data_IF_445538905764
#
_entry.id   IF_445538905764
#
_cell.length_a   1.000
_cell.length_b   1.000
_cell.length_c   1.000
_cell.angle_alpha   90.00
_cell.angle_beta   90.00
_cell.angle_gamma   90.00
#
_symmetry.space_group_name_H-M   'P 1'
#
loop_
_entity.id
_entity.type
_entity.pdbx_description
1 polymer ?
#
# COMPACT_ATOMS: atom_id res chain seq x y z
N UNK A 1 15.81 18.64 -2.65
CA UNK A 1 14.83 19.60 -2.81
C UNK A 1 13.65 19.86 -3.19
N UNK A 2 12.74 19.88 -2.40
CA UNK A 2 11.51 20.06 -3.48
C UNK A 2 10.84 20.42 -4.41
N UNK A 3 10.46 18.87 -5.35
CA UNK A 3 9.94 19.42 -6.69
C UNK A 3 8.82 20.77 -6.90
N UNK A 4 9.41 21.15 -8.50
CA UNK A 4 8.59 22.25 -8.49
C UNK A 4 7.08 21.80 -8.98
N UNK A 5 6.49 22.36 -7.90
CA UNK A 5 4.68 22.16 -7.67
C UNK A 5 4.49 22.08 -6.06
N UNK A 6 5.70 21.34 -5.53
CA UNK A 6 5.52 21.23 -4.03
C UNK A 6 6.12 22.45 -2.90
N UNK A 7 6.57 23.34 -3.63
CA UNK A 7 7.27 25.08 -3.79
C UNK A 7 5.63 24.91 -3.16
N UNK A 8 4.47 25.17 -4.15
CA UNK A 8 3.42 26.35 -4.43
C UNK A 8 2.55 25.78 -2.60
N UNK A 9 2.34 24.34 -2.57
CA UNK A 9 1.88 23.84 -1.33
C UNK A 9 3.03 24.28 0.25
N UNK A 10 4.10 24.14 -0.12
CA UNK A 10 4.51 24.44 1.41
C UNK A 10 4.46 25.94 1.53
N UNK A 11 4.99 27.04 0.82
CA UNK A 11 4.56 27.98 0.51
C UNK A 11 3.23 28.83 0.96
N UNK A 12 2.34 27.99 0.40
CA UNK A 12 0.67 28.48 0.63
C UNK A 12 0.22 27.62 2.28
N UNK A 13 0.93 26.39 2.72
CA UNK A 13 1.04 26.27 4.11
C UNK A 13 1.45 27.06 5.10
N UNK A 14 2.83 27.54 4.89
CA UNK A 14 3.93 28.47 5.39
C UNK A 14 3.28 30.29 5.74
N UNK A 15 2.14 30.02 4.13
CA UNK A 15 1.63 31.82 4.33
C UNK A 15 0.56 31.51 5.25
N UNK A 16 -0.14 30.63 5.01
CA UNK A 16 -1.34 30.22 5.43
C UNK A 16 -1.11 30.64 6.88
N UNK A 17 -0.21 29.94 7.88
CA UNK A 17 0.37 29.32 8.97
C UNK A 17 0.95 30.62 9.41
N UNK A 18 1.17 31.81 9.33
CA UNK A 18 1.57 33.23 9.68
C UNK A 18 0.49 34.21 9.44
N UNK A 19 0.09 33.78 8.05
CA UNK A 19 -1.70 34.81 8.05
C UNK A 19 -2.58 34.21 8.67
N UNK A 20 -3.06 33.20 9.44
CA UNK A 20 -3.57 32.54 10.36
C UNK A 20 -3.40 33.32 11.71
N UNK A 21 -1.58 32.84 11.91
CA UNK A 21 -1.21 33.54 13.15
C UNK A 21 -1.46 35.36 13.44
N UNK A 22 -1.41 36.00 12.35
CA UNK A 22 -1.16 37.68 12.47
C UNK A 22 -3.07 37.81 12.29
N UNK A 23 -4.05 36.97 12.31
CA UNK A 23 -5.42 37.12 12.41
C UNK A 23 -5.88 36.65 13.73
N UNK A 24 -5.34 35.60 14.04
CA UNK A 24 -5.46 35.34 15.76
C UNK A 24 -5.54 36.43 16.49
N UNK A 25 -3.70 36.68 16.50
CA UNK A 25 -3.62 38.27 17.21
C UNK A 25 -4.39 39.50 17.53
N UNK A 26 -4.94 39.70 16.34
CA UNK A 26 -5.79 40.69 16.46
C UNK A 26 -7.72 40.47 16.04
N UNK A 27 -7.86 39.00 16.84
CA UNK A 27 -9.06 39.05 17.32
C UNK A 27 -10.40 38.92 16.13
N UNK A 28 -9.80 38.88 15.17
CA UNK A 28 -10.65 38.71 13.56
C UNK A 28 -11.87 37.50 13.74
N UNK A 29 -12.10 36.67 14.32
CA UNK A 29 -12.55 35.52 14.12
C UNK A 29 -12.52 34.60 13.22
N UNK A 30 -11.53 34.23 13.25
CA UNK A 30 -10.74 33.52 11.88
C UNK A 30 -11.36 31.82 11.61
N UNK A 31 -11.42 31.36 10.74
CA UNK A 31 -11.74 29.78 11.18
C UNK A 31 -11.00 29.37 9.11
N UNK A 32 -10.54 28.21 9.29
CA UNK A 32 -9.81 27.48 8.54
C UNK A 32 -10.06 25.90 7.88
N UNK A 33 -10.53 25.43 7.00
CA UNK A 33 -11.27 24.26 6.52
C UNK A 33 -10.72 23.66 5.27
N UNK A 34 -9.26 23.82 5.59
CA UNK A 34 -8.37 23.44 4.38
C UNK A 34 -7.96 22.09 4.35
N UNK A 35 -8.36 21.03 6.06
CA UNK A 35 -8.58 19.54 6.03
C UNK A 35 -9.71 18.49 5.09
N UNK A 36 -10.83 19.85 4.86
CA UNK A 36 -11.90 19.21 4.37
C UNK A 36 -11.96 19.70 2.91
N UNK A 37 -11.47 20.90 2.39
CA UNK A 37 -11.75 21.27 1.45
C UNK A 37 -10.81 21.61 0.43
N UNK A 38 -11.24 20.83 -0.96
CA UNK A 38 -10.24 20.61 -2.17
C UNK A 38 -10.51 21.50 -3.48
N UNK A 39 -9.58 21.78 -4.15
CA UNK A 39 -10.32 22.33 -5.70
C UNK A 39 -11.37 21.37 -6.65
N UNK A 40 -11.62 20.13 -6.07
CA UNK A 40 -13.04 19.90 -6.88
C UNK A 40 -13.98 20.10 -5.89
N UNK A 41 -14.51 20.91 -5.27
CA UNK A 41 -15.57 21.82 -4.45
C UNK A 41 -15.05 23.29 -4.75
N UNK A 42 -15.09 24.25 -5.66
CA UNK A 42 -14.84 25.45 -6.07
C UNK A 42 -15.71 26.43 -5.14
N UNK A 43 -16.81 25.82 -5.00
CA UNK A 43 -17.90 26.89 -4.60
C UNK A 43 -17.66 26.97 -3.06
N UNK A 44 -16.67 25.85 -2.12
CA UNK A 44 -16.31 25.30 -0.90
C UNK A 44 -15.86 26.53 -0.06
N UNK A 45 -16.44 27.12 0.96
CA UNK A 45 -15.48 28.14 2.07
C UNK A 45 -13.79 27.55 2.24
N UNK A 46 -13.02 27.96 2.08
CA UNK A 46 -11.55 27.45 2.32
C UNK A 46 -10.96 28.00 3.95
N UNK A 47 -11.52 29.57 3.60
CA UNK A 47 -11.12 30.21 5.02
C UNK A 47 -11.93 31.26 5.54
N UNK A 48 -12.23 31.84 6.35
CA UNK A 48 -12.91 33.37 6.68
C UNK A 48 -12.35 34.09 8.20
N UNK A 49 -12.55 35.35 7.73
CA UNK A 49 -12.36 35.87 8.81
C UNK A 49 -13.11 37.40 8.66
N UNK A 50 -13.27 37.66 10.43
CA UNK A 50 -14.08 39.01 10.07
C UNK A 50 -13.34 40.38 10.06
N UNK A 51 -13.79 40.97 8.90
CA UNK A 51 -13.43 42.83 8.96
C UNK A 51 -13.99 43.63 9.11
N UNK A 52 -13.65 44.85 8.91
CA UNK A 52 -14.65 46.31 9.54
C UNK A 52 -16.03 46.02 9.07
N UNK A 53 -17.13 46.83 9.61
CA UNK A 53 -18.00 47.23 9.51
C UNK A 53 -19.62 45.71 9.27
N UNK A 54 -18.97 44.68 10.12
CA UNK A 54 -19.58 43.39 10.53
C UNK A 54 -19.29 42.53 9.45
N UNK A 55 -18.38 42.72 8.25
CA UNK A 55 -18.05 42.09 7.32
C UNK A 55 -17.33 41.18 7.40
N UNK A 56 -17.28 39.83 6.63
CA UNK A 56 -16.02 38.60 6.71
C UNK A 56 -15.44 38.78 5.35
N UNK A 57 -14.62 38.87 5.30
CA UNK A 57 -13.60 38.05 4.21
C UNK A 57 -13.65 36.57 4.19
N UNK A 58 -14.12 36.16 2.31
CA UNK A 58 -14.35 34.77 3.04
C UNK A 58 -12.81 34.36 1.31
N UNK A 59 -11.95 33.15 1.42
CA UNK A 59 -11.52 32.82 0.42
C UNK A 59 -12.24 31.41 0.16
N UNK A 60 -12.44 31.04 -1.60
CA UNK A 60 -12.92 30.04 -1.91
C UNK A 60 -12.08 28.59 -2.18
N UNK A 61 -12.46 27.59 -2.21
CA UNK A 61 -11.14 26.50 -2.69
C UNK A 61 -10.45 26.65 -3.70
N UNK A 62 -11.32 27.56 -4.94
CA UNK A 62 -10.60 27.98 -6.28
C UNK A 62 -9.80 29.44 -6.13
N UNK A 63 -9.47 29.90 -4.93
CA UNK A 63 -8.64 30.88 -4.60
C UNK A 63 -9.13 32.22 -4.85
N UNK A 64 -10.35 31.93 -5.32
CA UNK A 64 -11.45 33.74 -5.28
C UNK A 64 -11.67 34.37 -3.58
N UNK A 65 -11.47 35.26 -3.71
CA UNK A 65 -11.74 36.28 -2.53
C UNK A 65 -12.77 37.00 -2.51
N UNK A 66 -13.73 37.19 -1.44
CA UNK A 66 -14.87 37.80 -1.43
C UNK A 66 -14.81 38.88 0.08
N UNK A 67 -15.52 39.93 0.11
CA UNK A 67 -16.20 40.12 1.48
C UNK A 67 -17.68 39.98 1.32
N UNK A 68 -18.44 39.88 2.31
CA UNK A 68 -19.85 39.28 2.54
C UNK A 68 -20.06 39.58 4.08
N UNK A 69 -21.37 39.48 4.13
CA UNK A 69 -22.43 40.17 5.03
C UNK A 69 -22.33 39.09 6.05
N UNK A 70 -22.57 39.06 7.13
CA UNK A 70 -22.46 37.36 8.15
C UNK A 70 -23.72 36.71 7.88
N UNK A 71 -24.35 37.08 7.58
CA UNK A 71 -25.77 36.85 6.68
C UNK A 71 -25.60 35.69 5.47
N UNK A 72 -24.84 36.41 4.33
CA UNK A 72 -24.03 35.46 3.48
C UNK A 72 -23.01 34.54 3.54
N UNK A 73 -22.06 35.24 5.12
CA UNK A 73 -21.61 33.95 5.24
C UNK A 73 -21.91 32.58 6.03
N UNK A 74 -22.94 32.88 6.45
CA UNK A 74 -23.68 31.49 7.13
C UNK A 74 -24.58 31.08 6.03
N UNK A 75 -24.90 31.49 4.72
CA UNK A 75 -25.64 30.65 4.07
C UNK A 75 -24.32 30.15 2.91
N UNK A 76 -23.42 30.35 2.95
CA UNK A 76 -22.14 30.07 2.38
C UNK A 76 -21.60 29.02 2.98
N UNK A 77 -21.57 28.80 4.12
CA UNK A 77 -20.81 27.92 5.22
C UNK A 77 -22.05 26.88 5.31
N UNK A 78 -23.26 27.00 5.14
CA UNK A 78 -24.03 25.77 5.00
C UNK A 78 -24.37 25.07 3.82
N UNK A 79 -23.55 25.25 2.85
CA UNK A 79 -23.41 24.81 1.25
C UNK A 79 -22.98 23.24 1.46
N UNK A 80 -23.01 22.55 1.51
CA UNK A 80 -22.37 20.97 1.53
C UNK A 80 -21.24 20.39 0.98
N UNK A 81 -20.29 20.26 0.70
CA UNK A 81 -19.33 19.62 0.50
C UNK A 81 -19.85 19.33 -1.15
N UNK A 82 -20.22 18.06 -0.60
CA UNK A 82 -21.06 17.34 -1.62
C UNK A 82 -22.11 17.76 -1.94
N UNK A 83 -22.73 18.15 -3.28
CA UNK A 83 -23.94 18.95 -3.66
C UNK A 83 -24.85 17.75 -4.53
N UNK A 84 -24.60 16.60 -4.59
CA UNK A 84 -24.90 15.59 -4.95
C UNK A 84 -26.14 14.81 -3.83
N UNK A 85 -26.91 13.87 -4.28
CA UNK A 85 -28.03 13.25 -3.16
C UNK A 85 -27.35 12.16 -3.12
N UNK A 86 -26.24 11.53 -3.35
CA UNK A 86 -25.73 10.42 -2.74
C UNK A 86 -23.83 10.97 -2.52
N UNK A 87 -23.66 9.64 -1.37
CA UNK A 87 -22.49 9.25 -1.20
C UNK A 87 -21.23 9.76 -2.21
N UNK A 88 -20.19 9.73 -1.74
CA UNK A 88 -18.96 9.65 -2.86
C UNK A 88 -17.73 9.72 -1.86
N UNK A 89 -16.25 9.21 -2.97
CA UNK A 89 -15.50 9.12 -1.99
C UNK A 89 -15.41 7.90 -1.01
N UNK A 90 -15.52 7.01 -1.45
CA UNK A 90 -15.28 6.04 -0.41
C UNK A 90 -14.04 6.11 0.08
N UNK A 91 -13.75 5.04 1.31
CA UNK A 91 -12.86 4.76 2.42
C UNK A 91 -13.10 3.01 2.79
N UNK A 92 -12.84 1.90 2.17
CA UNK A 92 -11.70 1.92 1.08
C UNK A 92 -12.12 2.61 -0.41
N UNK A 93 -10.92 3.17 -0.89
CA UNK A 93 -11.19 3.93 -2.28
C UNK A 93 -11.82 2.64 -3.44
N UNK A 94 -13.38 2.68 -4.31
CA UNK A 94 -13.16 1.80 -5.22
C UNK A 94 -12.60 1.23 -5.93
N UNK A 95 -12.47 -0.31 -5.42
CA UNK A 95 -11.10 -1.21 -6.23
C UNK A 95 -10.11 -1.00 -5.30
N UNK A 96 -10.26 -0.66 -4.05
CA UNK A 96 -8.95 -0.46 -3.19
C UNK A 96 -9.13 -2.38 -3.26
N UNK A 97 -7.31 -2.62 -3.42
CA UNK A 97 -6.58 -4.25 -3.07
C UNK A 97 -5.82 -3.98 -1.55
N UNK A 98 -5.68 -5.39 -1.07
CA UNK A 98 -4.86 -5.75 0.07
C UNK A 98 -5.17 -4.42 1.25
N UNK A 99 -6.37 -4.43 1.50
CA UNK A 99 -6.59 -3.84 2.56
C UNK A 99 -6.95 -4.30 3.82
N UNK A 100 -6.54 -3.68 4.86
CA UNK A 100 -6.14 -4.38 6.13
C UNK A 100 -7.47 -5.24 6.74
N UNK A 101 -7.57 -6.44 7.45
CA UNK A 101 -8.33 -6.80 7.98
C UNK A 101 -8.90 -6.75 9.68
N UNK A 102 -8.23 -5.67 10.02
CA UNK A 102 -8.39 -5.28 11.53
C UNK A 102 -8.40 -3.62 11.72
N UNK A 103 -9.10 -3.30 12.21
CA UNK A 103 -9.02 -1.81 12.72
C UNK A 103 -10.17 -1.32 11.64
N UNK A 104 -9.98 -1.92 10.15
CA UNK A 104 -10.62 -1.38 9.09
C UNK A 104 -12.08 -0.86 9.39
N UNK A 105 -12.39 0.30 8.89
CA UNK A 105 -13.98 0.93 8.67
C UNK A 105 -14.22 1.58 7.22
N UNK A 106 -15.51 1.39 7.06
CA UNK A 106 -16.21 1.60 5.78
C UNK A 106 -16.07 3.92 6.12
N UNK A 107 -15.87 4.49 5.53
CA UNK A 107 -16.48 6.16 5.27
C UNK A 107 -16.57 6.38 4.00
N UNK A 108 -17.25 7.91 4.29
CA UNK A 108 -17.56 8.41 3.19
C UNK A 108 -17.69 9.83 3.14
N UNK A 109 -17.90 10.59 1.62
CA UNK A 109 -18.37 12.05 1.87
C UNK A 109 -19.94 12.28 2.06
N UNK A 110 -20.81 12.29 3.13
CA UNK A 110 -21.94 12.53 2.82
C UNK A 110 -22.43 12.89 1.69
N UNK A 111 -23.59 12.65 1.25
CA UNK A 111 -24.76 13.40 0.19
C UNK A 111 -25.18 14.59 0.59
N UNK A 112 -25.48 15.51 0.27
CA UNK A 112 -25.92 16.68 0.19
C UNK A 112 -27.41 17.03 1.12
N UNK A 113 -27.58 17.33 2.31
CA UNK A 113 -28.42 17.70 3.19
C UNK A 113 -29.07 16.74 3.96
N UNK A 114 -28.17 15.61 4.16
CA UNK A 114 -28.73 13.96 4.61
C UNK A 114 -28.73 14.13 5.98
N UNK A 115 -30.02 13.36 6.70
CA UNK A 115 -29.93 13.17 8.36
C UNK A 115 -29.40 12.09 8.47
N UNK A 116 -29.13 10.65 7.82
CA UNK A 116 -28.88 9.72 8.33
C UNK A 116 -28.43 8.30 6.93
N UNK A 117 -27.64 7.85 7.01
CA UNK A 117 -26.94 6.77 5.80
C UNK A 117 -27.33 5.48 6.52
N UNK A 118 -27.92 4.63 5.48
CA UNK A 118 -28.46 3.20 5.48
C UNK A 118 -26.86 2.51 4.62
N UNK A 119 -26.04 1.61 5.70
CA UNK A 119 -24.92 1.00 4.72
C UNK A 119 -25.24 -0.47 4.72
N UNK A 120 -24.75 -0.71 3.40
CA UNK A 120 -25.32 -1.88 3.07
C UNK A 120 -23.76 -2.59 2.46
N UNK A 121 -23.25 -3.86 2.69
CA UNK A 121 -22.15 -4.86 2.86
C UNK A 121 -22.84 -6.26 2.76
N UNK A 122 -21.14 -6.85 1.71
CA UNK A 122 -22.05 -8.17 1.38
C UNK A 122 -20.50 -8.65 0.53
N UNK A 123 -20.22 -9.82 0.53
CA UNK A 123 -19.72 -10.68 -0.86
C UNK A 123 -19.78 -10.58 -2.51
N UNK A 124 -21.13 -10.41 -2.41
CA UNK A 124 -21.60 -10.48 -3.73
C UNK A 124 -22.50 -8.91 -3.93
N UNK A 125 -22.23 -8.96 -5.26
CA UNK A 125 -22.58 -6.99 -5.75
C UNK A 125 -23.99 -7.35 -5.83
N UNK A 126 -24.86 -8.33 -6.35
CA UNK A 126 -26.12 -8.78 -6.31
C UNK A 126 -26.92 -8.60 -5.29
N UNK A 127 -25.76 -8.73 -3.90
CA UNK A 127 -26.55 -9.62 -2.56
C UNK A 127 -26.19 -9.38 -1.51
N UNK A 128 -25.81 -7.68 -1.23
CA UNK A 128 -25.89 -7.11 -0.14
C UNK A 128 -26.64 -6.85 0.96
N UNK A 129 -26.67 -7.07 2.52
CA UNK A 129 -27.24 -7.03 3.14
C UNK A 129 -26.89 -5.34 3.84
N UNK A 130 -28.00 -4.66 4.68
CA UNK A 130 -28.05 -3.76 5.64
C UNK A 130 -26.68 -3.75 6.82
N UNK A 131 -25.95 -3.40 6.79
CA UNK A 131 -24.76 -3.58 7.71
C UNK A 131 -25.26 -2.72 9.04
N UNK A 132 -25.54 -1.47 8.71
CA UNK A 132 -26.23 -0.43 9.96
C UNK A 132 -26.67 1.04 9.25
N UNK A 133 -27.33 1.82 10.13
CA UNK A 133 -27.96 2.88 9.96
C UNK A 133 -27.14 3.58 10.83
N UNK A 134 -26.60 4.95 10.35
CA UNK A 134 -25.65 5.64 11.01
C UNK A 134 -25.99 7.30 10.30
N UNK A 135 -25.48 7.66 11.33
CA UNK A 135 -25.56 9.30 11.41
C UNK A 135 -24.23 10.35 11.20
N UNK A 136 -22.91 9.13 11.51
CA UNK A 136 -21.55 9.56 11.26
C UNK A 136 -21.40 8.93 9.43
N UNK A 137 -20.32 9.74 9.16
CA UNK A 137 -19.68 9.66 7.44
C UNK A 137 -18.84 8.17 7.95
N UNK A 138 -19.18 7.29 8.69
CA UNK A 138 -18.18 6.27 8.63
C UNK A 138 -19.09 5.05 9.11
N UNK A 139 -18.82 3.61 9.41
CA UNK A 139 -19.53 2.15 9.68
C UNK A 139 -18.34 1.51 10.03
N UNK A 140 -18.56 0.78 10.97
CA UNK A 140 -17.67 -0.24 11.31
C UNK A 140 -18.02 -1.72 10.25
N UNK A 141 -17.27 -2.68 10.74
CA UNK A 141 -16.78 -3.58 9.63
C UNK A 141 -17.04 -5.35 10.42
N UNK A 142 -17.69 -6.06 9.70
CA UNK A 142 -17.83 -7.33 10.87
C UNK A 142 -16.47 -8.18 10.57
N UNK A 143 -15.60 -9.16 10.93
CA UNK A 143 -14.63 -9.24 10.71
C UNK A 143 -14.87 -10.39 8.69
N UNK A 144 -13.59 -9.63 8.91
CA UNK A 144 -13.54 -9.45 7.27
C UNK A 144 -12.54 -11.14 7.21
N UNK A 145 -12.59 -11.78 6.09
CA UNK A 145 -11.85 -12.84 5.45
C UNK A 145 -10.59 -12.18 4.38
N UNK A 146 -9.28 -12.88 4.40
CA UNK A 146 -8.19 -12.66 3.67
C UNK A 146 -8.47 -13.60 1.87
N UNK A 147 -8.40 -12.79 1.28
CA UNK A 147 -8.50 -12.92 -0.28
C UNK A 147 -10.26 -12.84 -1.12
N UNK A 148 -10.81 -12.15 0.01
CA UNK A 148 -12.15 -11.91 -0.10
C UNK A 148 -12.24 -10.30 -1.04
N UNK A 149 -13.00 -10.64 -1.87
CA UNK A 149 -13.90 -9.37 -2.34
C UNK A 149 -14.96 -9.16 -2.06
N UNK A 150 -14.93 -7.69 -1.41
CA UNK A 150 -16.64 -6.97 -0.64
C UNK A 150 -17.00 -5.93 -1.38
N UNK A 151 -18.42 -6.34 -1.47
CA UNK A 151 -19.13 -4.85 -2.12
C UNK A 151 -20.02 -4.14 -1.15
N UNK A 152 -19.84 -3.24 -1.25
CA UNK A 152 -20.76 -1.64 -0.06
C UNK A 152 -20.95 -0.64 -0.64
N UNK A 153 -22.65 -0.33 -0.12
CA UNK A 153 -22.87 0.87 -0.62
C UNK A 153 -23.22 2.16 0.48
N UNK A 154 -23.70 3.38 0.40
CA UNK A 154 -24.35 4.21 1.22
C UNK A 154 -25.64 4.48 0.37
N UNK A 155 -26.56 4.50 1.20
CA UNK A 155 -27.95 4.98 0.26
C UNK A 155 -28.59 6.22 1.37
N UNK A 156 -28.52 7.33 1.20
CA UNK A 156 -28.70 8.57 1.79
C UNK A 156 -30.34 8.63 1.78
N UNK A 157 -30.37 8.99 3.63
CA UNK A 157 -31.88 9.21 4.04
C UNK A 157 -31.67 11.00 3.49
N UNK A 158 -32.99 11.20 3.35
CA UNK A 158 -32.89 13.06 3.13
C UNK A 158 -34.22 13.46 4.43
N UNK A 159 -33.94 14.49 4.80
CA UNK A 159 -34.69 15.08 5.86
C UNK A 159 -36.41 14.64 5.36
N UNK A 160 -36.76 14.50 4.35
CA UNK A 160 -38.30 14.91 3.94
C UNK A 160 -38.40 12.91 4.04
N UNK A 161 -37.80 11.75 4.18
CA UNK A 161 -37.62 10.49 4.47
C UNK A 161 -37.17 10.25 2.99
N UNK A 162 -36.68 10.48 1.67
CA UNK A 162 -36.31 10.16 0.70
C UNK A 162 -35.17 9.43 0.65
N UNK A 163 -35.33 8.30 -0.11
CA UNK A 163 -33.63 7.38 -0.06
C UNK A 163 -33.13 7.88 -1.94
N UNK A 164 -32.25 8.54 -1.42
CA UNK A 164 -30.63 8.50 -1.97
C UNK A 164 -29.76 7.24 -2.49
N UNK A 165 -30.07 6.57 -3.39
CA UNK A 165 -29.29 4.99 -3.59
C UNK A 165 -27.72 5.19 -3.93
N UNK A 166 -27.28 4.96 -3.08
CA UNK A 166 -25.37 5.10 -3.05
C UNK A 166 -25.40 4.25 -4.39
N UNK A 167 -23.93 4.46 -5.23
CA UNK A 167 -22.94 3.66 -6.29
C UNK A 167 -22.48 3.04 -5.50
N UNK A 168 -22.38 1.89 -5.88
CA UNK A 168 -21.54 0.47 -5.60
C UNK A 168 -20.24 0.53 -5.08
N UNK A 169 -19.84 0.40 -4.35
CA UNK A 169 -18.09 0.19 -4.14
C UNK A 169 -17.53 -1.02 -3.81
N UNK A 170 -16.55 -1.11 -4.18
CA UNK A 170 -15.98 -2.32 -3.72
C UNK A 170 -14.37 -2.20 -2.92
N UNK A 171 -13.72 -3.46 -2.40
CA UNK A 171 -12.34 -3.58 -2.14
C UNK A 171 -12.02 -5.01 -2.20
N UNK A 172 -10.75 -5.32 -2.08
CA UNK A 172 -10.10 -6.85 -2.01
C UNK A 172 -9.20 -6.97 -0.70
N UNK A 173 -9.51 -7.98 0.30
CA UNK A 173 -8.27 -7.94 1.55
C UNK A 173 -6.81 -8.10 1.48
N UNK A 174 -6.82 -8.65 0.08
CA UNK A 174 -5.79 -9.21 -0.63
C UNK A 174 -5.28 -10.89 -0.51
N UNK A 175 -4.42 -11.10 -1.06
CA UNK A 175 -4.31 -12.60 -0.56
C UNK A 175 -2.64 -13.34 -1.00
N UNK A 176 -2.29 -14.44 -0.53
CA UNK A 176 -1.11 -15.35 -1.09
C UNK A 176 -1.29 -15.64 -2.13
N UNK A 177 -0.36 -14.89 -3.40
CA UNK A 177 -0.15 -14.87 -4.61
C UNK A 177 0.41 -16.19 -5.26
N UNK A 178 1.43 -16.68 -4.47
CA UNK A 178 2.56 -17.69 -5.02
C UNK A 178 3.47 -18.27 -3.51
N UNK A 179 3.78 -19.46 -3.11
CA UNK A 179 4.48 -19.81 -2.54
C UNK A 179 5.38 -20.42 -2.91
N UNK A 180 6.74 -21.00 -3.08
CA UNK A 180 7.40 -21.77 -3.49
C UNK A 180 8.21 -22.46 -1.97
N UNK A 181 7.50 -23.27 -1.45
CA UNK A 181 8.45 -23.72 -0.41
C UNK A 181 9.72 -24.57 -0.98
N UNK A 182 9.90 -24.85 -2.01
CA UNK A 182 10.95 -25.40 -2.33
C UNK A 182 11.72 -26.67 -1.75
N UNK A 183 10.63 -27.84 -1.36
CA UNK A 183 10.44 -29.21 -0.67
C UNK A 183 10.47 -30.23 -1.62
N UNK A 184 10.80 -29.85 -3.24
CA UNK A 184 10.04 -31.11 -4.14
C UNK A 184 11.27 -32.09 -4.32
N UNK A 185 12.40 -31.78 -3.54
CA UNK A 185 13.70 -32.94 -3.31
C UNK A 185 14.28 -33.72 -5.08
N UNK A 186 13.89 -33.27 -6.00
CA UNK A 186 14.02 -33.62 -7.26
C UNK A 186 13.42 -32.72 -8.48
N UNK A 187 14.13 -32.95 -9.53
CA UNK A 187 13.68 -32.60 -10.76
C UNK A 187 13.64 -31.64 -10.96
N UNK A 188 12.79 -30.48 -12.37
CA UNK A 188 13.31 -29.36 -12.68
C UNK A 188 12.26 -28.15 -12.67
N UNK A 189 10.93 -28.53 -11.42
CA UNK A 189 10.06 -27.57 -11.06
C UNK A 189 9.60 -27.01 -9.74
N UNK A 190 9.67 -25.94 -9.21
CA UNK A 190 10.04 -25.52 -8.06
C UNK A 190 8.17 -25.47 -8.31
N UNK A 191 7.11 -26.42 -7.25
CA UNK A 191 5.76 -26.23 -7.32
C UNK A 191 5.25 -25.14 -5.99
N UNK A 192 4.36 -24.35 -6.73
CA UNK A 192 3.17 -23.54 -5.97
C UNK A 192 2.59 -24.04 -5.23
N UNK A 193 2.67 -23.87 -3.68
CA UNK A 193 2.37 -24.63 -2.67
C UNK A 193 1.27 -23.64 -2.40
N UNK A 194 0.53 -22.20 -2.86
CA UNK A 194 0.02 -21.72 -2.29
C UNK A 194 -1.65 -22.21 -2.80
N UNK A 195 -1.68 -22.98 -4.16
CA UNK A 195 -2.93 -23.51 -5.20
C UNK A 195 -2.93 -22.60 -6.25
N UNK A 196 -2.57 -22.03 -6.15
CA UNK A 196 -2.55 -20.93 -7.63
C UNK A 196 -2.31 -21.80 -8.67
N UNK A 197 -0.92 -22.34 -8.71
CA UNK A 197 -0.69 -23.19 -10.03
C UNK A 197 0.39 -22.02 -10.79
N UNK A 198 1.03 -21.01 -9.99
CA UNK A 198 2.35 -20.52 -10.59
C UNK A 198 4.23 -21.29 -9.93
N UNK A 199 3.52 -23.03 -10.90
CA UNK A 199 4.67 -23.58 -10.97
C UNK A 199 6.25 -22.74 -11.74
N UNK A 200 7.06 -22.82 -11.00
CA UNK A 200 8.61 -22.54 -11.39
C UNK A 200 9.05 -23.80 -12.30
N UNK A 201 10.00 -23.24 -13.55
CA UNK A 201 11.22 -24.01 -14.12
C UNK A 201 12.27 -23.57 -13.48
N UNK A 202 12.81 -24.56 -13.16
CA UNK A 202 14.50 -24.84 -12.81
C UNK A 202 15.49 -24.83 -14.83
N UNK A 203 16.41 -23.58 -14.33
CA UNK A 203 17.10 -23.14 -15.08
C UNK A 203 18.55 -23.19 -14.78
N UNK A 204 19.66 -23.44 -15.52
CA UNK A 204 20.92 -23.84 -15.27
C UNK A 204 21.38 -25.13 -14.29
N UNK A 205 22.36 -25.36 -13.50
CA UNK A 205 22.66 -26.22 -12.75
C UNK A 205 22.04 -26.57 -11.68
N UNK A 206 21.55 -25.21 -11.17
CA UNK A 206 20.99 -25.45 -9.56
C UNK A 206 20.96 -26.70 -9.09
N UNK A 207 20.63 -26.85 -7.92
CA UNK A 207 20.18 -28.47 -7.15
C UNK A 207 19.58 -28.50 -5.76
N UNK A 208 19.02 -29.32 -5.74
CA UNK A 208 17.89 -29.63 -3.89
C UNK A 208 19.42 -29.34 -3.20
N UNK A 209 19.02 -29.14 -2.01
CA UNK A 209 20.18 -29.56 -0.70
C UNK A 209 19.00 -29.32 0.65
N UNK A 210 19.58 -29.86 1.82
CA UNK A 210 18.79 -29.57 2.95
C UNK A 210 18.38 -27.94 3.09
N UNK A 211 17.61 -27.65 3.32
CA UNK A 211 16.94 -26.27 3.58
C UNK A 211 16.79 -25.73 5.20
N UNK A 212 16.25 -25.11 5.28
CA UNK A 212 15.80 -24.24 6.92
C UNK A 212 14.51 -25.37 7.30
N UNK A 213 13.85 -25.39 6.32
CA UNK A 213 12.56 -26.28 6.50
C UNK A 213 12.35 -27.32 5.31
N UNK A 214 13.14 -28.78 5.49
CA UNK A 214 13.00 -29.43 4.40
C UNK A 214 13.75 -29.12 3.45
N UNK A 215 13.87 -29.19 2.48
CA UNK A 215 14.97 -28.78 1.11
C UNK A 215 15.11 -27.41 0.41
N UNK A 216 15.63 -27.49 -0.11
CA UNK A 216 16.29 -25.49 -0.95
C UNK A 216 16.88 -25.97 -1.88
N UNK A 217 16.94 -24.41 -2.57
CA UNK A 217 17.60 -24.60 -3.70
C UNK A 217 18.74 -23.82 -3.40
N UNK A 218 19.94 -24.61 -4.46
CA UNK A 218 21.21 -23.76 -4.37
C UNK A 218 21.63 -23.41 -5.58
N UNK A 219 22.18 -22.08 -5.51
CA UNK A 219 22.72 -21.09 -7.07
C UNK A 219 23.88 -20.93 -6.53
N UNK A 220 24.82 -20.94 -7.91
CA UNK A 220 26.39 -20.80 -7.77
C UNK A 220 26.95 -19.32 -7.66
N UNK A 221 26.39 -18.47 -8.29
CA UNK A 221 25.74 -17.19 -8.87
C UNK A 221 25.88 -17.46 -10.29
N UNK A 222 26.08 -18.46 -11.06
CA UNK A 222 26.01 -18.76 -12.70
C UNK A 222 25.20 -18.91 -13.41
N UNK A 223 24.31 -18.67 -13.88
CA UNK A 223 23.52 -18.91 -15.26
C UNK A 223 21.88 -19.72 -14.27
N UNK A 224 21.92 -19.90 -12.67
CA UNK A 224 20.72 -20.64 -12.43
C UNK A 224 19.29 -19.65 -11.90
N UNK A 225 18.76 -20.50 -11.71
CA UNK A 225 17.10 -19.54 -11.57
C UNK A 225 16.04 -20.11 -12.15
N UNK A 226 14.90 -19.73 -10.94
CA UNK A 226 13.75 -19.89 -11.10
C UNK A 226 12.79 -19.27 -12.19
N UNK A 227 12.20 -19.60 -13.57
CA UNK A 227 11.32 -18.98 -14.18
C UNK A 227 9.90 -19.09 -13.49
N UNK A 228 9.14 -18.50 -12.90
CA UNK A 228 7.90 -18.52 -12.67
C UNK A 228 6.79 -17.96 -13.91
N UNK A 229 7.46 -17.52 -15.25
CA UNK A 229 6.70 -17.16 -16.14
C UNK A 229 6.07 -15.62 -15.77
N UNK A 230 4.85 -15.56 -16.83
CA UNK A 230 4.49 -14.17 -16.85
C UNK A 230 3.16 -14.87 -16.40
N UNK A 231 2.43 -13.66 -15.53
CA UNK A 231 1.06 -13.92 -15.08
C UNK A 231 -0.06 -12.49 -14.03
N UNK A 232 -0.53 -12.05 -14.48
CA UNK A 232 -0.94 -10.80 -14.48
C UNK A 232 -1.40 -10.51 -12.67
N UNK A 233 -1.25 -12.01 -12.07
CA UNK A 233 -1.42 -12.19 -10.77
C UNK A 233 -0.40 -11.19 -10.26
N UNK A 234 0.86 -11.01 -10.66
CA UNK A 234 2.16 -10.65 -9.90
C UNK A 234 2.46 -9.13 -10.55
N UNK A 235 1.14 -8.73 -11.38
CA UNK A 235 0.75 -7.03 -11.41
C UNK A 235 0.51 -6.28 -10.37
N UNK A 236 1.08 -6.38 -9.02
CA UNK A 236 0.62 -5.86 -8.07
C UNK A 236 0.86 -4.41 -8.23
N UNK A 237 -0.12 -3.49 -7.66
CA UNK A 237 -0.10 -2.05 -7.80
C UNK A 237 0.33 -1.42 -6.33
N UNK A 238 -0.74 -2.21 -5.47
CA UNK A 238 -0.87 -1.24 -4.15
C UNK A 238 -0.42 -1.68 -3.29
N UNK A 239 -0.06 -2.99 -2.73
CA UNK A 239 0.18 -3.57 -1.61
C UNK A 239 0.56 -4.82 -1.58
N UNK A 240 2.24 -4.88 -1.21
CA UNK A 240 2.99 -5.88 -1.27
C UNK A 240 3.58 -6.47 -0.39
N UNK A 241 3.87 -7.72 -0.29
CA UNK A 241 4.89 -8.61 0.81
C UNK A 241 5.87 -9.72 -0.16
N UNK A 242 6.77 -9.42 -0.39
CA UNK A 242 7.96 -10.54 -0.72
C UNK A 242 8.77 -11.18 0.15
N UNK A 243 8.31 -12.43 0.62
CA UNK A 243 9.50 -12.63 1.40
C UNK A 243 10.61 -14.30 0.90
N UNK A 244 11.33 -14.61 1.46
CA UNK A 244 12.30 -15.71 1.43
C UNK A 244 12.67 -16.11 2.42
N UNK A 245 13.54 -17.36 2.57
CA UNK A 245 14.78 -17.72 3.31
C UNK A 245 15.65 -17.71 2.51
N UNK A 246 17.09 -17.07 3.07
CA UNK A 246 18.41 -16.90 2.14
C UNK A 246 19.62 -17.24 3.18
N UNK A 247 20.35 -17.87 2.48
CA UNK A 247 21.24 -18.38 3.35
C UNK A 247 23.16 -17.78 1.99
N UNK A 248 23.81 -17.01 2.00
CA UNK A 248 24.25 -16.44 1.43
C UNK A 248 25.71 -17.37 1.16
N UNK A 249 26.38 -17.57 0.12
CA UNK A 249 27.35 -17.90 -0.05
C UNK A 249 28.49 -17.47 -0.25
N UNK A 250 28.19 -16.46 -1.11
CA UNK A 250 29.09 -15.33 -1.98
C UNK A 250 28.05 -14.02 -2.01
N UNK A 251 29.14 -12.99 -2.18
CA UNK A 251 28.38 -12.03 -2.73
C UNK A 251 29.14 -11.43 -3.67
N UNK A 252 29.24 -11.60 -4.92
CA UNK A 252 30.36 -11.80 -5.75
C UNK A 252 30.06 -10.56 -7.09
N UNK A 253 29.28 -9.91 -7.54
CA UNK A 253 28.40 -9.02 -7.84
C UNK A 253 26.97 -8.11 -7.48
N UNK A 254 27.10 -7.13 -8.44
CA UNK A 254 26.46 -5.94 -7.89
C UNK A 254 24.86 -6.13 -8.23
N UNK A 255 23.59 -6.61 -6.93
CA UNK A 255 22.46 -6.76 -6.99
C UNK A 255 22.06 -7.73 -7.36
N UNK A 256 22.76 -8.95 -7.12
CA UNK A 256 22.49 -10.07 -6.45
C UNK A 256 20.95 -10.60 -5.96
N UNK A 257 19.87 -11.11 -6.91
CA UNK A 257 18.34 -10.92 -6.96
C UNK A 257 17.87 -12.34 -6.04
N UNK A 258 17.14 -12.01 -5.38
CA UNK A 258 16.26 -13.14 -4.28
C UNK A 258 15.16 -13.65 -5.51
N UNK A 259 14.61 -12.51 -5.57
CA UNK A 259 13.39 -12.71 -6.50
C UNK A 259 12.72 -11.30 -6.93
N UNK A 260 12.53 -11.30 -8.53
CA UNK A 260 12.10 -10.15 -9.02
C UNK A 260 10.77 -10.30 -9.88
N UNK A 261 10.12 -9.30 -9.90
CA UNK A 261 9.72 -9.19 -11.12
C UNK A 261 10.55 -8.06 -12.29
N UNK A 262 11.78 -7.64 -12.38
CA UNK A 262 12.43 -6.68 -13.00
C UNK A 262 12.53 -5.21 -12.13
N UNK A 263 13.22 -4.40 -12.76
CA UNK A 263 13.72 -3.05 -12.30
C UNK A 263 13.07 -2.42 -11.65
N UNK A 264 11.33 -2.33 -13.36
CA UNK A 264 10.14 -1.31 -13.44
C UNK A 264 9.37 -2.01 -12.93
N UNK A 265 9.52 -3.30 -11.66
CA UNK A 265 8.07 -3.12 -10.88
C UNK A 265 8.93 -3.80 -9.43
N UNK A 266 9.19 -4.73 -8.89
CA UNK A 266 9.23 -4.94 -7.40
C UNK A 266 10.27 -6.18 -7.33
N UNK A 267 11.13 -5.70 -6.28
CA UNK A 267 12.37 -6.97 -6.67
C UNK A 267 12.68 -7.01 -4.89
N UNK A 268 13.18 -8.11 -4.72
CA UNK A 268 14.00 -8.43 -3.68
C UNK A 268 15.47 -8.79 -4.13
N UNK A 269 16.62 -8.00 -3.44
CA UNK A 269 18.12 -8.05 -4.11
C UNK A 269 19.22 -7.69 -2.84
N UNK A 270 20.02 -8.10 -2.91
CA UNK A 270 21.66 -7.38 -2.53
C UNK A 270 21.37 -5.95 -2.71
N UNK A 271 21.85 -5.08 -1.89
CA UNK A 271 21.95 -3.48 -1.63
C UNK A 271 23.29 -3.16 -3.13
N UNK A 272 23.20 -3.46 -4.23
CA UNK A 272 24.34 -2.72 -4.72
C UNK A 272 25.83 -4.13 -4.55
N UNK A 273 26.56 -3.50 -4.10
CA UNK A 273 27.75 -4.27 -3.82
C UNK A 273 28.22 -4.59 -2.47
N UNK A 274 27.17 -3.72 -1.47
CA UNK A 274 27.38 -4.11 0.10
C UNK A 274 26.38 -5.62 0.35
N UNK A 275 26.94 -6.11 2.04
CA UNK A 275 26.55 -6.77 2.46
C UNK A 275 24.90 -7.26 2.83
N UNK A 276 24.20 -5.67 3.03
CA UNK A 276 22.79 -5.90 3.43
C UNK A 276 22.12 -5.99 1.63
N UNK A 277 20.36 -5.93 2.41
CA UNK A 277 19.63 -5.64 1.61
C UNK A 277 18.95 -4.76 0.90
N UNK A 278 18.64 -4.73 -0.72
CA UNK A 278 17.27 -3.48 -1.42
C UNK A 278 15.95 -4.41 -1.39
N UNK A 279 15.33 -3.84 -0.83
CA UNK A 279 13.80 -3.36 -1.08
C UNK A 279 13.16 -2.68 -2.16
N UNK A 280 12.41 -2.91 -2.81
CA UNK A 280 12.38 -1.93 -4.37
C UNK A 280 10.95 -2.04 -5.10
N UNK A 281 9.90 -0.98 -4.77
CA UNK A 281 8.92 -1.21 -5.83
C UNK A 281 9.01 0.32 -6.68
N UNK A 282 9.04 -0.13 -7.96
CA UNK A 282 8.88 1.56 -8.80
C UNK A 282 7.69 1.54 -8.95
N UNK A 283 7.85 3.11 -8.97
CA UNK A 283 6.60 3.94 -9.08
C UNK A 283 6.76 4.61 -7.79
N UNK A 284 7.05 3.81 -6.65
CA UNK A 284 6.37 4.97 -5.39
C UNK A 284 7.88 5.87 -5.05
N UNK A 285 6.90 7.02 -4.76
CA UNK A 285 8.13 8.06 -4.37
C UNK A 285 8.78 8.18 -2.69
N UNK A 286 10.25 7.57 -2.86
CA UNK A 286 10.42 7.36 -1.42
C UNK A 286 11.58 8.77 -1.52
N UNK A 287 11.93 9.50 -0.71
CA UNK A 287 12.64 11.09 -0.50
C UNK A 287 14.21 10.32 -0.77
N UNK A 288 15.05 11.08 -1.64
CA UNK A 288 15.97 11.07 -1.63
C UNK A 288 16.52 9.95 -2.46
N UNK A 289 15.40 9.18 -2.77
CA UNK A 289 16.00 7.68 -4.16
C UNK A 289 15.55 7.75 -5.32
N UNK A 290 16.16 6.88 -6.31
CA UNK A 290 15.18 6.64 -7.67
C UNK A 290 14.67 5.35 -7.39
N UNK A 291 13.95 4.99 -7.95
CA UNK A 291 13.30 3.84 -7.77
C UNK A 291 12.26 3.11 -7.18
N UNK A 292 12.05 3.83 -5.83
CA UNK A 292 11.06 3.43 -4.96
C UNK A 292 11.57 2.46 -3.99
N UNK A 293 12.65 2.74 -3.62
CA UNK A 293 13.18 1.90 -2.59
C UNK A 293 14.15 2.22 -1.44
N UNK A 294 14.27 1.24 -0.30
CA UNK A 294 14.67 1.40 0.62
C UNK A 294 16.01 0.19 0.81
N UNK A 295 16.93 0.42 1.92
CA UNK A 295 18.46 -0.72 1.99
C UNK A 295 18.27 -1.08 3.13
N UNK A 296 18.53 -2.16 3.95
CA UNK A 296 18.73 -2.74 5.24
C UNK A 296 20.09 -2.17 5.70
N UNK A 297 19.97 -2.38 7.19
CA UNK A 297 21.26 -1.84 7.98
C UNK A 297 21.79 -3.28 8.29
N UNK A 298 21.39 -4.21 8.41
CA UNK A 298 21.94 -5.58 8.67
C UNK A 298 22.43 -6.60 7.75
N UNK A 299 23.71 -6.91 8.09
CA UNK A 299 24.36 -7.59 7.47
C UNK A 299 24.08 -8.93 6.91
N UNK A 300 23.47 -9.77 5.91
CA UNK A 300 23.57 -11.20 5.94
C UNK A 300 24.35 -12.21 5.20
N UNK A 301 25.34 -11.61 5.31
CA UNK A 301 26.66 -12.31 4.21
C UNK A 301 27.69 -13.03 5.23
N UNK A 302 26.91 -13.74 6.29
CA UNK A 302 27.73 -14.46 7.78
C UNK A 302 27.49 -15.15 7.41
N UNK A 303 27.24 -16.07 6.69
CA UNK A 303 26.83 -17.68 6.11
C UNK A 303 25.96 -18.65 6.92
N UNK A 304 25.01 -17.32 7.55
CA UNK A 304 23.40 -18.45 8.32
C UNK A 304 22.23 -18.21 7.53
N UNK A 305 21.46 -19.02 7.44
CA UNK A 305 19.85 -18.71 7.36
C UNK A 305 19.34 -17.34 7.63
N UNK A 306 19.08 -16.58 7.05
CA UNK A 306 18.31 -15.17 7.27
C UNK A 306 16.51 -15.30 6.83
N UNK A 307 15.38 -15.05 7.35
CA UNK A 307 14.16 -14.55 6.96
C UNK A 307 14.29 -13.10 6.32
N UNK A 308 13.91 -12.88 4.95
CA UNK A 308 13.95 -11.54 4.53
C UNK A 308 12.39 -11.60 4.16
N UNK A 309 12.52 -10.27 4.20
CA UNK A 309 11.29 -9.70 3.49
C UNK A 309 11.09 -8.29 3.55
N UNK A 310 10.35 -7.88 2.10
CA UNK A 310 9.60 -6.02 1.99
C UNK A 310 8.41 -6.41 1.71
N UNK A 311 7.77 -5.34 2.58
CA UNK A 311 6.56 -4.81 2.70
C UNK A 311 5.95 -3.55 2.33
N UNK A 312 5.03 -3.30 1.48
CA UNK A 312 4.44 -2.09 1.26
C UNK A 312 2.75 -2.39 1.37
N UNK A 313 2.36 -1.13 2.57
CA UNK A 313 1.27 -0.64 2.57
C UNK A 313 0.66 0.15 2.53
N UNK A 314 0.87 0.65 0.93
CA UNK A 314 0.40 1.90 0.35
C UNK A 314 0.59 3.14 0.92
N UNK A 315 1.59 2.98 2.16
CA UNK A 315 1.82 4.20 2.65
C UNK A 315 3.65 4.74 3.19
N UNK A 316 4.27 3.11 3.24
CA UNK A 316 5.63 2.90 3.54
C UNK A 316 5.79 1.62 3.10
N UNK A 317 6.67 1.78 2.71
CA UNK A 317 8.17 0.33 1.90
C UNK A 317 8.84 -0.06 4.18
N UNK A 318 9.18 -1.15 4.12
CA UNK A 318 9.33 -1.96 5.25
C UNK A 318 10.29 -3.42 4.50
N UNK A 319 11.62 -3.21 4.80
CA UNK A 319 12.18 -4.61 4.84
C UNK A 319 13.10 -5.04 6.29
N UNK A 320 12.38 -6.57 6.74
CA UNK A 320 12.30 -6.95 7.74
C UNK A 320 14.02 -8.41 7.41
N UNK A 321 14.13 -8.50 8.55
CA UNK A 321 15.72 -9.14 8.72
C UNK A 321 15.37 -10.45 10.20
N UNK A 322 15.08 -11.45 10.14
CA UNK A 322 14.89 -12.30 10.86
C UNK A 322 13.57 -11.74 11.92
N UNK A 323 12.52 -11.71 10.96
CA UNK A 323 11.44 -11.42 11.82
C UNK A 323 11.36 -9.18 12.27
N UNK A 324 12.52 -9.24 11.96
CA UNK A 324 13.01 -7.92 12.69
C UNK A 324 12.50 -6.58 12.17
N UNK A 325 12.04 -5.65 11.96
CA UNK A 325 12.21 -4.27 11.23
C UNK A 325 13.53 -3.86 11.15
N UNK A 326 14.09 -3.94 10.47
CA UNK A 326 15.66 -3.50 9.70
C UNK A 326 15.51 -1.99 9.08
N UNK A 327 14.51 -1.82 7.79
CA UNK A 327 14.52 -0.23 7.34
C UNK A 327 13.16 -0.46 7.17
N UNK A 328 13.02 1.11 7.00
CA UNK A 328 11.22 1.55 6.98
C UNK A 328 11.75 3.34 6.15
N UNK A 329 10.43 3.63 5.09
CA UNK A 329 10.82 5.15 4.72
C UNK A 329 9.07 5.24 4.04
N UNK A 330 8.99 6.64 4.41
CA UNK A 330 7.62 6.97 3.62
C UNK A 330 7.93 6.96 2.25
N UNK A 331 6.49 6.19 1.07
CA UNK A 331 6.62 5.38 0.00
C UNK A 331 5.37 6.28 -0.61
N UNK A 332 4.76 6.98 -0.85
CA UNK A 332 3.66 7.34 -1.43
C UNK A 332 3.89 6.86 -2.90
N UNK A 333 2.71 6.49 -3.19
CA UNK A 333 2.88 6.32 -5.29
C UNK A 333 1.56 4.50 -5.39
N UNK A 334 1.95 4.14 -6.40
CA UNK A 334 1.63 3.27 -6.86
C UNK A 334 3.00 2.29 -7.34
N UNK A 335 2.93 0.71 -7.18
CA UNK A 335 3.60 0.22 -7.92
C UNK A 335 3.12 -0.09 -9.71
N UNK A 336 4.08 0.27 -10.62
CA UNK A 336 4.58 -0.25 -11.16
C UNK A 336 4.47 -1.74 -12.03
N UNK A 337 3.23 -1.88 -13.00
CA UNK A 337 3.40 -3.11 -13.70
C UNK A 337 4.48 -2.98 -14.81
N UNK A 338 4.46 -4.21 -15.42
CA UNK A 338 5.33 -4.61 -16.25
C UNK A 338 4.49 -6.56 -16.96
N UNK A 339 5.38 -6.36 -18.30
CA UNK A 339 5.46 -7.71 -18.63
C UNK A 339 6.04 -8.77 -18.91
N UNK A 340 7.26 -8.21 -17.56
CA UNK A 340 8.62 -9.15 -17.63
C UNK A 340 7.98 -10.46 -16.41
N UNK A 341 8.95 -11.56 -16.86
CA UNK A 341 8.77 -12.85 -15.83
C UNK A 341 9.22 -12.44 -14.45
N UNK A 342 8.50 -13.00 -13.48
CA UNK A 342 8.89 -13.39 -11.92
C UNK A 342 9.95 -14.69 -12.41
N UNK A 343 11.24 -14.35 -11.61
CA UNK A 343 12.59 -14.87 -11.81
C UNK A 343 12.72 -14.95 -9.77
N UNK A 344 13.58 -16.57 -9.47
CA UNK A 344 13.67 -16.59 -8.59
C UNK A 344 15.18 -16.77 -8.75
N UNK A 345 16.43 -16.24 -7.99
CA UNK A 345 17.83 -16.09 -8.43
C UNK A 345 18.17 -15.48 -9.20
N UNK A 346 17.29 -14.81 -10.17
CA UNK A 346 17.92 -14.07 -10.97
C UNK A 346 17.02 -12.35 -10.92
N UNK A 347 17.46 -11.58 -12.25
CA UNK A 347 16.18 -10.21 -12.62
C UNK A 347 16.01 -10.70 -14.25
N UNK A 348 14.98 -10.79 -14.15
CA UNK A 348 14.68 -10.94 -15.94
C UNK A 348 14.96 -9.69 -16.70
N UNK A 349 14.60 -8.63 -16.09
CA UNK A 349 14.95 -7.29 -16.81
C UNK A 349 15.89 -6.70 -16.70
N UNK A 350 16.97 -7.09 -15.98
CA UNK A 350 18.58 -6.86 -15.77
C UNK A 350 19.34 -7.84 -15.67
N UNK A 351 19.81 -8.74 -16.96
CA UNK A 351 20.53 -9.67 -16.30
C UNK A 351 21.81 -10.16 -15.92
N UNK A 352 22.07 -10.66 -15.72
CA UNK A 352 23.83 -11.03 -15.06
C UNK A 352 23.39 -10.69 -13.73
N UNK A 353 22.34 -10.71 -12.65
CA UNK A 353 22.25 -10.49 -11.37
C UNK A 353 22.07 -11.78 -10.16
N UNK A 354 22.62 -13.01 -10.89
CA UNK A 354 22.30 -14.58 -10.64
C UNK A 354 22.80 -14.60 -8.69
N UNK A 355 21.83 -15.00 -7.77
CA UNK A 355 21.73 -15.74 -6.19
C UNK A 355 23.38 -16.17 -6.33
N UNK A 356 23.91 -15.84 -5.13
CA UNK A 356 25.04 -17.07 -4.99
C UNK A 356 24.61 -17.29 -3.47
N UNK A 357 24.05 -18.81 -3.05
CA UNK A 357 23.94 -19.02 -2.15
C UNK A 357 22.46 -20.31 -2.18
N UNK A 358 22.02 -20.40 -0.94
CA UNK A 358 20.79 -21.07 -0.85
C UNK A 358 19.44 -20.07 -0.44
N UNK A 359 18.46 -20.33 -1.75
CA UNK A 359 17.16 -19.90 -1.23
C UNK A 359 15.64 -21.13 -0.95
N UNK A 360 14.96 -20.80 0.08
CA UNK A 360 14.05 -21.69 0.48
C UNK A 360 12.38 -20.54 0.69
N UNK A 361 11.68 -20.99 0.76
CA UNK A 361 10.28 -20.84 1.42
C UNK A 361 9.96 -19.28 0.84
N UNK A 362 10.05 -19.47 -0.46
CA UNK A 362 9.47 -17.88 -1.21
C UNK A 362 7.93 -17.70 -1.45
N UNK A 363 7.95 -16.57 -0.50
CA UNK A 363 6.42 -16.16 -0.58
C UNK A 363 6.18 -14.75 -1.39
N UNK A 364 4.93 -14.45 -1.59
CA UNK A 364 4.56 -13.18 -2.71
C UNK A 364 2.95 -13.14 -2.19
N UNK A 365 2.89 -12.24 -1.72
CA UNK A 365 1.15 -11.52 -1.36
C UNK A 365 1.05 -10.12 -1.92
N UNK A 366 -0.38 -10.22 -2.13
CA UNK A 366 -0.98 -8.49 -2.56
C UNK A 366 -1.60 -7.93 -1.07
N UNK A 367 -0.59 -8.00 -0.47
CA UNK A 367 -1.06 -6.93 0.91
C UNK A 367 0.16 -7.53 1.68
N UNK A 368 0.14 -6.10 2.47
CA UNK A 368 0.98 -5.57 3.63
C UNK A 368 0.97 -6.80 4.94
N UNK A 369 1.55 -7.96 5.11
CA UNK A 369 1.65 -8.68 6.21
C UNK A 369 2.50 -7.68 7.27
N UNK A 370 1.29 -7.53 8.80
CA UNK A 370 1.54 -7.10 9.93
C UNK A 370 3.38 -7.74 10.38
N UNK A 371 3.98 -6.68 11.22
CA UNK A 371 5.38 -6.81 11.82
C UNK A 371 5.08 -8.74 12.93
N UNK A 372 3.84 -9.08 12.98
CA UNK A 372 3.66 -9.79 13.95
C UNK A 372 3.56 -10.99 12.94
N UNK A 373 3.04 -11.04 11.99
CA UNK A 373 2.40 -12.13 10.74
C UNK A 373 4.23 -12.27 10.28
N UNK A 374 4.46 -11.16 10.18
CA UNK A 374 6.46 -11.47 9.24
C UNK A 374 6.92 -12.61 10.46
N UNK A 375 6.85 -11.78 11.83
CA UNK A 375 7.76 -12.54 13.11
C UNK A 375 7.63 -14.04 13.18
N UNK A 376 5.81 -14.65 12.92
CA UNK A 376 5.61 -16.16 13.07
C UNK A 376 6.26 -16.62 11.91
N UNK A 377 6.34 -16.40 10.95
CA UNK A 377 6.82 -16.84 9.84
C UNK A 377 8.38 -16.86 9.94
N UNK A 378 9.00 -15.82 10.13
CA UNK A 378 10.58 -16.22 10.47
C UNK A 378 10.81 -16.79 11.80
N UNK A 379 9.84 -17.31 12.99
CA UNK A 379 10.25 -18.28 13.73
C UNK A 379 9.59 -19.57 13.52
N UNK A 380 8.76 -19.95 12.60
CA UNK A 380 7.84 -21.14 12.10
C UNK A 380 8.97 -21.96 12.11
N UNK A 381 10.09 -21.69 10.57
CA UNK A 381 10.84 -22.17 10.11
C UNK A 381 12.09 -22.35 11.24
N UNK A 382 12.68 -21.41 11.74
CA UNK A 382 13.30 -21.81 13.03
C UNK A 382 12.87 -22.74 13.95
N UNK A 383 12.26 -23.13 14.48
CA UNK A 383 11.92 -23.92 14.75
C UNK A 383 11.73 -25.66 14.47
N UNK A 384 11.32 -25.37 13.11
CA UNK A 384 11.54 -26.82 12.69
C UNK A 384 12.81 -27.17 12.11
N UNK A 385 13.60 -26.49 12.31
CA UNK A 385 15.42 -26.04 11.60
C UNK A 385 15.99 -27.01 13.11
N UNK A 386 15.81 -27.16 14.04
CA UNK A 386 16.27 -27.68 15.61
C UNK A 386 16.32 -28.84 15.01
N UNK A 387 17.73 -29.35 15.58
CA UNK A 387 17.68 -31.52 15.35
C UNK A 387 16.51 -31.43 16.86
N UNK A 388 15.97 -32.58 16.39
CA UNK A 388 15.30 -33.25 17.22
C UNK A 388 16.07 -34.20 18.67
#
# INVERSE_FOLDING_TARGET
PPKPGDEKRVFGLEMAIRFSAGLVMEDKDFAYYGDKVTAEFPHAVLMRWKIEDGKYRIIFADLTARDVSAGELAQLEAVPLNTRPRAIKPQPADGAEGTALTGLKLSWMPGANVNEHKVYFGTSIDNMSLLSEVTTDYAGLPELERGTTYYWRVDEVQPEGSVATGDIWSFNTGRLIAWWKLDDASGNTAVDSSGNAHNGTLLGDTSWVDGIDGDALAFDGDGDYVDIGKDQSFDITNQITVSAWIKVSAFDREWQTIVAKGDRAWRLQRNWGESTLEFACSGLVVPGTDWGKIYGNTDVNDGHWHHVAGVYDQEKLYLYIDGNLDASAEAPGTIRVNDEPVYIGENSQMPNRFWNGLIDDVRIYSYALSTEEISEIAQKALLLSLPK
#
